data_IF_437180648920
#
_entry.id   IF_437180648920
#
_cell.length_a   1.000
_cell.length_b   1.000
_cell.length_c   1.000
_cell.angle_alpha   90.00
_cell.angle_beta   90.00
_cell.angle_gamma   90.00
#
_symmetry.space_group_name_H-M   'P 1'
#
loop_
_entity.id
_entity.type
_entity.pdbx_description
1 polymer ?
#
# COMPACT_ATOMS: atom_id res chain seq x y z
N UNK A 1 -4.53 -3.57 -27.88
CA UNK A 1 -3.30 -3.65 -27.58
C UNK A 1 -2.80 -2.12 -26.92
N UNK A 2 -2.94 -0.90 -27.94
CA UNK A 2 -1.93 0.73 -27.65
C UNK A 2 -2.69 0.95 -25.82
N UNK A 3 -3.39 0.56 -25.79
CA UNK A 3 -4.00 0.66 -24.20
C UNK A 3 -2.82 0.33 -23.22
N UNK A 4 -2.54 -1.09 -23.22
CA UNK A 4 -1.36 -1.49 -22.65
C UNK A 4 -0.02 -0.90 -22.63
N UNK A 5 0.03 -0.28 -24.09
CA UNK A 5 1.55 0.37 -24.78
C UNK A 5 1.91 1.30 -23.69
N UNK A 6 0.31 2.05 -23.76
CA UNK A 6 0.53 3.69 -22.65
C UNK A 6 0.06 3.56 -21.42
N UNK A 7 -0.16 2.05 -20.67
CA UNK A 7 0.10 2.03 -19.41
C UNK A 7 1.68 1.70 -18.99
N UNK A 8 2.30 1.28 -20.15
CA UNK A 8 3.70 0.85 -20.09
C UNK A 8 4.83 2.40 -19.60
N UNK A 9 4.26 2.82 -20.87
CA UNK A 9 4.61 4.23 -20.99
C UNK A 9 4.92 5.18 -19.50
N UNK A 10 3.62 4.92 -19.24
CA UNK A 10 3.26 5.55 -17.54
C UNK A 10 4.17 5.14 -16.30
N UNK A 11 3.97 3.99 -16.54
CA UNK A 11 4.89 3.31 -15.15
C UNK A 11 6.44 3.52 -15.71
N UNK A 12 6.87 3.18 -16.79
CA UNK A 12 8.28 3.44 -16.86
C UNK A 12 8.82 5.30 -16.77
N UNK A 13 7.92 5.89 -17.19
CA UNK A 13 7.74 7.22 -16.74
C UNK A 13 8.01 7.56 -15.02
N UNK A 14 7.38 6.79 -14.51
CA UNK A 14 6.52 7.23 -13.10
C UNK A 14 7.98 6.33 -12.18
N UNK A 15 7.93 5.20 -12.72
CA UNK A 15 9.20 4.75 -12.02
C UNK A 15 10.62 5.75 -11.99
N UNK A 16 11.05 6.17 -13.80
CA UNK A 16 12.41 7.16 -14.17
C UNK A 16 12.29 8.32 -12.51
N UNK A 17 11.31 8.69 -12.69
CA UNK A 17 10.71 9.88 -11.60
C UNK A 17 10.84 9.41 -10.16
N UNK A 18 10.49 8.53 -9.85
CA UNK A 18 10.48 7.82 -8.26
C UNK A 18 12.07 7.40 -8.13
N UNK A 19 12.95 7.06 -9.08
CA UNK A 19 14.48 6.63 -9.35
C UNK A 19 14.97 8.00 -8.52
N UNK A 20 14.84 9.08 -9.63
CA UNK A 20 15.54 10.42 -9.25
C UNK A 20 15.31 11.01 -8.02
N UNK A 21 13.71 10.84 -7.74
CA UNK A 21 13.64 11.45 -6.05
C UNK A 21 13.86 10.53 -5.02
N UNK A 22 14.31 9.47 -4.91
CA UNK A 22 15.22 8.50 -4.41
C UNK A 22 16.74 8.43 -3.97
N UNK A 23 17.26 8.76 -5.40
CA UNK A 23 18.59 9.33 -5.34
C UNK A 23 19.18 10.41 -4.03
N UNK A 24 17.64 11.30 -4.02
CA UNK A 24 18.43 12.29 -3.03
C UNK A 24 17.76 11.93 -1.60
N UNK A 25 18.52 12.69 -0.31
CA UNK A 25 18.19 12.40 0.82
C UNK A 25 16.59 12.67 1.23
N UNK A 26 16.06 13.78 0.65
CA UNK A 26 14.61 14.05 1.11
C UNK A 26 13.78 13.14 0.74
N UNK A 27 13.96 12.33 -0.99
CA UNK A 27 13.31 11.64 -1.23
C UNK A 27 13.52 10.63 -0.15
N UNK A 28 14.71 10.07 0.11
CA UNK A 28 14.58 8.65 0.59
C UNK A 28 13.68 8.79 2.01
N UNK A 29 13.73 9.95 2.56
CA UNK A 29 12.50 10.51 3.94
C UNK A 29 11.28 10.27 3.28
N UNK A 30 11.06 10.78 2.45
CA UNK A 30 9.78 10.99 2.05
C UNK A 30 9.06 9.20 1.70
N UNK A 31 9.97 8.19 0.77
CA UNK A 31 9.79 7.41 0.61
C UNK A 31 9.66 6.54 1.89
N UNK A 32 10.54 6.47 2.99
CA UNK A 32 10.15 5.79 4.09
C UNK A 32 9.17 5.85 5.18
N UNK A 33 8.69 7.47 5.11
CA UNK A 33 7.58 7.91 5.70
C UNK A 33 6.32 6.92 4.99
N UNK A 34 6.17 7.14 4.08
CA UNK A 34 5.07 6.38 2.55
C UNK A 34 5.03 5.02 3.17
N UNK A 35 6.14 4.36 3.02
CA UNK A 35 6.43 2.97 3.38
C UNK A 35 5.90 3.00 5.19
N UNK A 36 5.98 3.49 5.81
CA UNK A 36 5.62 3.28 7.98
C UNK A 36 3.77 3.72 7.58
N UNK A 37 3.79 4.84 6.58
CA UNK A 37 2.17 4.80 6.50
C UNK A 37 1.44 3.39 5.63
N UNK A 38 2.29 3.29 4.82
CA UNK A 38 1.75 2.03 3.96
C UNK A 38 1.15 0.88 5.65
N UNK A 39 2.15 0.27 6.35
CA UNK A 39 2.07 -0.71 6.65
C UNK A 39 1.34 -0.38 8.00
N UNK A 40 1.07 0.73 8.53
CA UNK A 40 0.18 1.44 9.42
C UNK A 40 -1.35 0.94 9.13
N UNK A 41 -1.61 1.59 7.69
CA UNK A 41 -2.70 1.17 7.43
C UNK A 41 -2.87 -0.32 7.07
N UNK A 42 -2.46 -1.01 6.70
CA UNK A 42 -2.29 -2.30 6.15
C UNK A 42 -2.90 -3.35 7.69
N UNK A 43 -1.70 -3.22 8.73
CA UNK A 43 -1.94 -3.65 10.12
C UNK A 43 -3.48 -2.92 10.95
N UNK A 44 -3.69 -1.66 10.34
CA UNK A 44 -5.16 -1.33 10.75
C UNK A 44 -6.31 -2.24 10.05
N UNK A 45 -6.22 -2.32 9.16
CA UNK A 45 -7.20 -2.80 7.84
C UNK A 45 -7.05 -4.68 8.17
N UNK A 46 -5.99 -4.92 8.71
CA UNK A 46 -5.87 -6.52 8.84
C UNK A 46 -6.78 -6.93 10.34
N UNK A 47 -6.57 -5.84 11.65
CA UNK A 47 -7.08 -5.68 12.79
C UNK A 47 -8.42 -5.75 12.56
N UNK A 48 -9.12 -4.66 11.71
CA UNK A 48 -10.32 -4.50 11.59
C UNK A 48 -11.02 -5.95 10.93
N UNK A 49 -10.41 -6.38 10.13
CA UNK A 49 -10.97 -8.09 9.62
C UNK A 49 -10.99 -8.61 10.69
N UNK A 50 -9.98 -9.20 11.31
CA UNK A 50 -9.76 -9.93 12.64
C UNK A 50 -10.56 -9.56 13.92
N UNK A 51 -11.26 -8.52 14.17
CA UNK A 51 -11.89 -8.52 14.79
C UNK A 51 -13.81 -8.28 14.22
N UNK A 52 -13.61 -8.39 13.18
CA UNK A 52 -15.13 -9.00 12.50
C UNK A 52 -15.26 -9.86 12.21
N UNK A 53 -14.42 -10.78 11.93
CA UNK A 53 -13.96 -12.60 11.96
C UNK A 53 -13.92 -13.21 13.50
N UNK A 54 -13.53 -12.43 15.03
CA UNK A 54 -14.19 -12.76 16.36
C UNK A 54 -15.33 -12.43 16.42
N UNK A 55 -16.19 -11.50 16.05
CA UNK A 55 -17.24 -11.07 16.38
C UNK A 55 -18.20 -12.14 15.54
N UNK A 56 -18.06 -12.08 14.30
CA UNK A 56 -19.08 -13.27 13.48
C UNK A 56 -18.83 -14.88 14.21
N UNK A 57 -17.51 -15.16 14.58
CA UNK A 57 -16.98 -16.28 15.43
C UNK A 57 -17.98 -16.16 16.35
N UNK A 58 -17.81 -15.36 17.28
CA UNK A 58 -18.87 -15.39 18.47
C UNK A 58 -20.24 -15.62 18.63
N UNK A 59 -20.64 -14.64 17.12
CA UNK A 59 -22.25 -14.92 17.43
C UNK A 59 -22.79 -16.14 16.45
N UNK A 60 -21.76 -16.95 15.75
CA UNK A 60 -21.75 -18.17 15.07
C UNK A 60 -22.01 -19.47 16.50
N UNK A 61 -20.44 -19.11 17.17
CA UNK A 61 -20.47 -20.30 18.41
C UNK A 61 -21.66 -19.82 19.80
N UNK A 62 -22.01 -18.78 19.78
CA UNK A 62 -23.58 -18.93 20.81
C UNK A 62 -23.00 -18.59 22.30
N UNK A 63 -23.68 -17.41 22.54
CA UNK A 63 -24.13 -17.58 24.12
C UNK A 63 -25.64 -18.52 23.97
#
# INVERSE_FOLDING_TARGET
>A
MKSFLWLLIGVAIGFAVAHKVNETPKGREFFSTIDRKARDFGEAVTDGYRQREAEIRSAIQGD
#
